data_IF_269195812428
#
_entry.id   IF_269195812428
#
_cell.length_a   1.000
_cell.length_b   1.000
_cell.length_c   1.000
_cell.angle_alpha   90.00
_cell.angle_beta   90.00
_cell.angle_gamma   90.00
#
_symmetry.space_group_name_H-M   'P 1'
#
loop_
_entity.id
_entity.type
_entity.pdbx_description
1 polymer ?
#
# COMPACT_ATOMS: atom_id res chain seq x y z
N UNK A 1 -17.54 -10.92 -6.00
CA UNK A 1 -16.11 -11.22 -6.61
C UNK A 1 -15.60 -12.43 -6.42
N UNK A 2 -14.88 -13.14 -7.85
CA UNK A 2 -14.35 -14.49 -7.81
C UNK A 2 -13.12 -14.16 -7.33
N UNK A 3 -12.92 -14.27 -6.69
CA UNK A 3 -11.84 -13.69 -5.93
C UNK A 3 -10.97 -14.86 -4.69
N UNK A 4 -9.98 -15.35 -4.98
CA UNK A 4 -9.67 -16.49 -3.90
C UNK A 4 -8.44 -16.10 -2.89
N UNK A 5 -8.10 -15.52 -3.36
CA UNK A 5 -7.24 -14.81 -2.07
C UNK A 5 -6.93 -12.79 -2.22
N UNK A 6 -6.04 -12.45 -1.51
CA UNK A 6 -5.71 -11.02 -1.25
C UNK A 6 -5.26 -10.43 -1.80
N UNK A 7 -4.06 -11.16 -2.49
CA UNK A 7 -3.04 -10.79 -3.72
C UNK A 7 -3.51 -9.56 -4.54
N UNK A 8 -2.85 -9.07 -5.23
CA UNK A 8 -3.21 -7.82 -6.28
C UNK A 8 -3.50 -8.95 -7.51
N UNK A 9 -3.36 -10.12 -8.08
CA UNK A 9 -3.35 -10.43 -8.80
C UNK A 9 -4.35 -12.07 -8.37
N UNK A 10 -4.71 -12.04 -7.19
CA UNK A 10 -5.67 -13.21 -6.89
C UNK A 10 -7.39 -12.96 -7.14
N UNK A 11 -7.29 -12.46 -8.34
CA UNK A 11 -8.50 -12.12 -8.40
C UNK A 11 -9.22 -12.22 -10.15
N UNK A 12 -9.77 -12.75 -10.34
CA UNK A 12 -10.16 -13.03 -12.13
C UNK A 12 -10.11 -11.79 -12.93
N UNK A 13 -10.54 -10.72 -12.30
CA UNK A 13 -10.94 -9.36 -12.99
C UNK A 13 -9.60 -8.60 -13.02
N UNK A 14 -8.24 -8.89 -12.01
CA UNK A 14 -7.26 -8.25 -12.54
C UNK A 14 -6.08 -9.11 -13.44
N UNK A 15 -6.69 -10.88 -13.22
CA UNK A 15 -6.28 -11.20 -14.16
C UNK A 15 -6.63 -11.25 -15.64
N UNK A 16 -7.79 -10.92 -15.88
CA UNK A 16 -8.31 -10.57 -17.32
C UNK A 16 -7.91 -9.55 -17.82
N UNK A 17 -7.72 -8.33 -16.58
CA UNK A 17 -7.05 -7.38 -17.22
C UNK A 17 -5.38 -7.42 -17.83
N UNK A 18 -4.61 -8.17 -16.97
CA UNK A 18 -3.60 -8.38 -17.27
C UNK A 18 -3.25 -9.35 -18.71
N UNK A 19 -4.43 -10.43 -18.69
CA UNK A 19 -4.31 -10.54 -20.20
C UNK A 19 -4.70 -9.93 -21.68
N UNK A 20 -5.84 -8.99 -21.47
CA UNK A 20 -5.78 -7.85 -22.30
C UNK A 20 -4.95 -6.70 -22.16
N UNK A 21 -3.98 -6.71 -21.28
CA UNK A 21 -2.96 -5.56 -21.68
C UNK A 21 -2.14 -5.61 -22.80
N UNK A 22 -2.49 -5.11 -23.80
CA UNK A 22 -1.11 -4.82 -24.96
C UNK A 22 -0.17 -3.52 -24.55
N UNK A 23 -0.24 -2.37 -24.28
CA UNK A 23 0.49 -1.28 -23.97
C UNK A 23 0.60 -0.31 -22.35
N UNK A 24 1.98 0.02 -22.08
CA UNK A 24 1.69 1.11 -21.16
C UNK A 24 0.66 1.85 -21.40
N UNK A 25 -0.08 2.50 -22.37
CA UNK A 25 -1.40 3.72 -22.48
C UNK A 25 -2.40 2.89 -22.05
N UNK A 26 -2.53 1.62 -21.84
CA UNK A 26 -4.05 0.52 -21.36
C UNK A 26 -3.33 0.93 -19.79
N UNK A 27 -2.93 0.66 -19.04
CA UNK A 27 -2.58 1.68 -17.53
C UNK A 27 -3.00 2.77 -17.63
N UNK A 28 -2.98 3.53 -18.12
CA UNK A 28 -3.31 4.96 -17.93
C UNK A 28 -4.15 4.89 -17.91
N UNK A 29 -5.16 4.41 -18.98
CA UNK A 29 -6.94 3.80 -19.73
C UNK A 29 -7.56 3.55 -18.21
N UNK A 30 -7.09 2.38 -17.23
CA UNK A 30 -7.78 2.39 -16.27
C UNK A 30 -7.64 3.10 -14.98
N UNK A 31 -6.70 4.17 -14.86
CA UNK A 31 -6.32 5.15 -14.21
C UNK A 31 -7.52 6.48 -14.63
N UNK A 32 -7.13 6.92 -15.64
CA UNK A 32 -8.24 7.98 -16.37
C UNK A 32 -9.95 7.40 -16.90
N UNK A 33 -10.01 6.01 -16.83
CA UNK A 33 -11.84 5.77 -17.81
C UNK A 33 -12.61 5.60 -15.78
N UNK A 34 -12.22 6.16 -14.30
CA UNK A 34 -12.56 6.04 -13.85
C UNK A 34 -13.59 6.98 -13.47
N UNK A 35 -15.24 6.85 -12.89
CA UNK A 35 -15.56 7.37 -12.58
C UNK A 35 -15.41 8.36 -11.93
N UNK A 36 -16.11 9.81 -11.83
CA UNK A 36 -15.61 10.60 -11.05
C UNK A 36 -15.59 10.99 -9.16
N UNK A 37 -14.79 10.86 -8.61
CA UNK A 37 -15.16 10.96 -7.17
C UNK A 37 -16.08 11.70 -6.80
N UNK A 38 -16.88 11.40 -6.63
CA UNK A 38 -17.84 12.19 -5.40
C UNK A 38 -17.72 12.44 -4.11
N UNK A 39 -17.10 11.33 -3.60
CA UNK A 39 -16.88 11.23 -2.15
C UNK A 39 -18.65 10.48 -1.83
N UNK A 40 -19.42 10.12 -2.86
CA UNK A 40 -20.63 9.58 -2.30
C UNK A 40 -20.69 8.32 -3.38
N UNK A 41 -20.20 7.95 -4.54
CA UNK A 41 -20.26 6.63 -4.55
C UNK A 41 -19.13 5.97 -4.36
N UNK A 42 -19.68 4.62 -3.84
CA UNK A 42 -18.47 3.46 -3.78
C UNK A 42 -17.67 3.47 -5.56
N UNK A 43 -16.65 3.09 -5.64
CA UNK A 43 -15.94 2.82 -6.63
C UNK A 43 -16.26 0.94 -6.94
N UNK A 44 -16.93 0.68 -7.93
CA UNK A 44 -16.60 -0.68 -7.78
C UNK A 44 -15.86 -1.86 -7.65
N UNK A 45 -16.12 -2.74 -7.17
CA UNK A 45 -15.05 -3.78 -6.56
C UNK A 45 -14.13 -4.60 -8.14
N UNK A 46 -14.80 -4.21 -9.37
CA UNK A 46 -14.28 -4.58 -10.72
C UNK A 46 -13.00 -3.58 -10.67
N UNK A 47 -13.87 -2.61 -10.85
CA UNK A 47 -12.85 -0.93 -11.35
C UNK A 47 -11.82 -0.72 -10.05
N UNK A 48 -11.59 -0.89 -9.06
CA UNK A 48 -11.08 -1.10 -7.83
C UNK A 48 -9.86 -2.31 -7.58
N UNK A 49 -10.31 -3.35 -8.25
CA UNK A 49 -9.50 -4.56 -8.59
C UNK A 49 -7.94 -4.26 -9.80
N UNK A 50 -9.11 -3.59 -10.94
CA UNK A 50 -8.24 -3.43 -12.13
C UNK A 50 -6.90 -2.07 -11.66
N UNK A 51 -7.67 -1.11 -10.72
CA UNK A 51 -7.29 -0.10 -10.04
C UNK A 51 -5.33 -0.67 -9.50
N UNK A 52 -5.70 -1.63 -8.22
CA UNK A 52 -4.39 -2.39 -7.71
C UNK A 52 -3.59 -3.26 -9.03
N UNK A 53 -4.40 -4.11 -9.94
CA UNK A 53 -3.68 -4.40 -10.74
C UNK A 53 -2.60 -3.77 -11.79
N UNK A 54 -3.41 -2.46 -12.22
CA UNK A 54 -2.42 -1.77 -12.89
C UNK A 54 -1.46 -0.57 -11.74
N UNK A 55 -1.96 -0.74 -11.04
CA UNK A 55 -0.68 0.15 -10.03
C UNK A 55 0.64 -0.88 -9.85
N UNK A 56 0.80 -2.39 -9.68
CA UNK A 56 1.22 -3.36 -9.55
C UNK A 56 2.02 -3.16 -11.07
N UNK A 57 1.38 -3.43 -12.14
CA UNK A 57 2.39 -3.11 -13.33
C UNK A 57 3.27 -1.70 -13.16
N UNK A 58 2.44 -0.23 -12.70
CA UNK A 58 3.67 0.54 -12.80
C UNK A 58 4.74 0.59 -11.63
N UNK A 59 4.30 -0.40 -10.73
CA UNK A 59 5.38 -0.62 -9.72
C UNK A 59 6.52 -1.92 -10.71
N UNK A 60 5.61 -2.61 -11.22
CA UNK A 60 7.09 -3.83 -11.79
C UNK A 60 7.24 -2.94 -13.17
N UNK A 61 7.64 -2.14 -13.76
CA UNK A 61 8.01 -0.99 -15.07
C UNK A 61 9.06 -0.60 -13.98
N UNK A 62 8.79 0.70 -12.61
CA UNK A 62 9.72 0.75 -11.75
C UNK A 62 10.97 -0.35 -10.84
N UNK A 63 10.67 -1.27 -11.70
CA UNK A 63 11.75 -2.92 -11.33
C UNK A 63 11.53 -3.75 -9.88
N UNK A 64 10.28 -2.88 -9.18
CA UNK A 64 9.57 -3.21 -8.06
C UNK A 64 8.69 -4.46 -8.25
N UNK A 65 9.07 -5.77 -8.45
CA UNK A 65 7.82 -7.07 -8.89
C UNK A 65 7.42 -7.58 -7.40
N UNK A 66 6.15 -7.43 -7.41
CA UNK A 66 5.49 -8.37 -6.43
C UNK A 66 5.50 -9.88 -7.15
N UNK A 67 5.54 -10.88 -5.97
CA UNK A 67 5.61 -11.99 -6.39
C UNK A 67 4.86 -12.82 -6.88
N UNK A 68 3.45 -12.10 -6.63
CA UNK A 68 2.13 -12.61 -7.33
C UNK A 68 2.01 -11.98 -8.63
N UNK A 69 2.80 -11.42 -9.08
CA UNK A 69 2.47 -10.92 -10.72
C UNK A 69 2.88 -11.70 -11.79
N UNK A 70 1.89 -12.48 -12.69
CA UNK A 70 2.25 -13.00 -13.96
C UNK A 70 3.45 -12.94 -14.86
N UNK A 71 3.63 -14.28 -15.04
CA UNK A 71 5.36 -13.74 -15.90
C UNK A 71 4.72 -12.96 -17.34
N UNK A 72 3.70 -13.19 -18.09
CA UNK A 72 3.44 -12.84 -19.60
C UNK A 72 2.93 -11.21 -19.46
N UNK A 73 2.53 -10.42 -17.87
CA UNK A 73 2.86 -9.59 -17.83
C UNK A 73 4.18 -8.65 -17.88
N UNK A 74 4.75 -9.37 -17.09
CA UNK A 74 5.96 -8.68 -16.58
C UNK A 74 7.05 -8.89 -18.59
N UNK A 75 6.56 -9.76 -19.02
CA UNK A 75 7.41 -9.93 -20.83
C UNK A 75 6.82 -8.50 -21.33
N UNK A 76 5.65 -8.34 -20.89
CA UNK A 76 4.90 -7.84 -21.61
C UNK A 76 5.16 -6.04 -21.46
N UNK A 77 5.65 -6.08 -19.82
CA UNK A 77 6.25 -4.71 -19.54
C UNK A 77 7.98 -4.33 -19.41
N UNK A 78 8.55 -5.52 -20.29
CA UNK A 78 10.08 -5.45 -20.29
C UNK A 78 10.45 -4.06 -20.84
N UNK A 79 11.18 -3.67 -20.09
CA UNK A 79 12.10 -2.21 -20.69
C UNK A 79 11.20 -0.76 -21.29
N UNK A 80 10.15 -0.92 -20.23
CA UNK A 80 8.89 0.13 -20.33
C UNK A 80 9.62 1.02 -19.08
N UNK A 81 9.77 2.43 -18.36
CA UNK A 81 9.95 2.90 -17.52
C UNK A 81 8.45 3.98 -17.19
N UNK A 82 7.64 3.69 -16.22
CA UNK A 82 6.58 4.98 -16.40
C UNK A 82 7.12 6.30 -15.92
N UNK A 83 6.50 7.08 -16.46
CA UNK A 83 6.62 8.78 -16.14
C UNK A 83 6.63 8.56 -14.78
N UNK A 84 6.66 10.10 -14.17
CA UNK A 84 6.62 10.59 -12.75
C UNK A 84 5.15 10.81 -12.78
N UNK A 85 4.16 11.08 -13.86
CA UNK A 85 2.71 11.57 -13.99
C UNK A 85 1.99 10.11 -13.58
N UNK A 86 2.59 9.22 -14.21
CA UNK A 86 1.88 7.65 -14.15
C UNK A 86 1.70 7.52 -12.66
N UNK A 87 2.91 7.43 -12.60
CA UNK A 87 3.66 7.27 -10.64
C UNK A 87 2.81 7.86 -9.56
N UNK A 88 2.41 9.06 -10.05
CA UNK A 88 1.46 9.93 -9.21
C UNK A 88 -0.26 9.45 -9.04
N UNK A 89 -0.41 9.08 -10.68
CA UNK A 89 -2.00 9.12 -10.71
C UNK A 89 -2.06 7.22 -10.19
N UNK A 90 -1.14 6.38 -10.52
CA UNK A 90 -1.05 5.05 -9.72
C UNK A 90 -1.63 5.54 -8.24
N UNK A 91 -0.62 6.51 -7.53
CA UNK A 91 -0.38 6.57 -6.14
C UNK A 91 -1.65 7.21 -6.05
N UNK A 92 -2.28 8.22 -6.45
CA UNK A 92 -3.90 8.63 -6.43
C UNK A 92 -5.09 7.71 -6.33
N UNK A 93 -4.81 6.93 -7.23
CA UNK A 93 -6.04 5.93 -7.44
C UNK A 93 -5.77 5.04 -6.48
N UNK A 94 -5.05 4.04 -6.26
CA UNK A 94 -4.76 3.07 -4.77
C UNK A 94 -5.42 3.92 -3.55
N UNK A 95 -4.82 5.13 -3.28
CA UNK A 95 -5.62 6.43 -2.06
C UNK A 95 -6.63 6.23 -1.98
N UNK A 96 -7.51 6.17 -3.54
CA UNK A 96 -9.03 6.10 -3.71
C UNK A 96 -9.93 4.74 -3.45
N UNK A 97 -9.08 3.55 -4.04
CA UNK A 97 -9.64 2.37 -3.66
C UNK A 97 -9.64 2.33 -2.01
N UNK A 98 -8.76 2.74 -1.45
CA UNK A 98 -8.53 2.06 -0.02
C UNK A 98 -8.87 3.81 1.08
N UNK A 99 -9.94 4.66 0.30
CA UNK A 99 -10.92 5.27 0.64
C UNK A 99 -12.07 5.38 0.92
N UNK A 100 -12.45 4.53 -0.07
CA UNK A 100 -14.30 4.48 -0.60
C UNK A 100 -14.04 3.54 -2.20
N UNK A 101 -14.58 2.14 -1.76
CA UNK A 101 -14.78 0.93 -2.81
C UNK A 101 -15.25 0.03 -2.27
N UNK A 102 -16.29 -0.53 -2.98
CA UNK A 102 -17.03 -2.03 -2.94
C UNK A 102 -15.48 -3.48 -2.39
N UNK A 103 -14.42 -2.94 -3.09
CA UNK A 103 -13.78 -4.04 -2.94
C UNK A 103 -13.07 -3.76 -1.71
N UNK A 104 -13.36 -2.83 -0.95
CA UNK A 104 -12.55 -2.38 0.48
C UNK A 104 -13.74 -2.35 1.67
N UNK A 105 -14.83 -2.73 1.35
CA UNK A 105 -15.88 -3.37 2.14
C UNK A 105 -15.91 -4.61 2.05
N UNK A 106 -15.75 -5.27 1.51
CA UNK A 106 -15.70 -6.74 1.19
C UNK A 106 -14.71 -7.37 1.89
N UNK A 107 -13.04 -6.58 1.79
CA UNK A 107 -12.53 -7.08 2.69
C UNK A 107 -12.46 -6.74 3.88
N UNK A 108 -13.15 -5.87 4.28
CA UNK A 108 -13.61 -5.53 5.84
C UNK A 108 -14.62 -6.62 6.24
N UNK A 109 -15.18 -7.20 5.62
CA UNK A 109 -16.17 -7.91 6.25
C UNK A 109 -15.20 -10.01 6.85
N UNK A 110 -14.07 -9.54 5.76
CA UNK A 110 -13.33 -11.04 6.29
C UNK A 110 -12.19 -10.94 6.81
N UNK A 111 -12.32 -10.91 8.44
CA UNK A 111 -11.38 -10.64 9.37
C UNK A 111 -9.80 -11.08 8.80
N UNK A 112 -9.88 -12.34 8.51
CA UNK A 112 -8.56 -13.50 7.96
C UNK A 112 -8.20 -12.67 6.79
N UNK A 113 -8.93 -12.15 5.82
CA UNK A 113 -9.16 -11.57 4.41
C UNK A 113 -8.14 -10.33 4.69
N UNK A 114 -8.89 -9.82 5.68
CA UNK A 114 -8.65 -8.05 5.81
C UNK A 114 -7.28 -7.86 6.44
N UNK A 115 -6.87 -8.64 6.96
CA UNK A 115 -5.48 -8.97 7.06
C UNK A 115 -4.41 -9.38 6.35
N UNK A 116 -4.48 -9.84 5.56
CA UNK A 116 -3.94 -10.51 3.87
C UNK A 116 -4.13 -9.08 3.38
N UNK A 117 -5.49 -8.31 2.86
CA UNK A 117 -5.27 -7.69 1.77
C UNK A 117 -4.38 -6.00 2.55
N UNK A 118 -4.52 -5.78 4.14
CA UNK A 118 -4.01 -4.85 4.47
C UNK A 118 -2.45 -5.15 3.94
N UNK A 119 -1.95 -6.21 4.49
CA UNK A 119 -0.69 -6.42 3.82
C UNK A 119 0.06 -6.28 2.44
N UNK A 120 -0.90 -6.95 2.01
CA UNK A 120 -0.56 -6.37 0.37
C UNK A 120 -0.57 -5.20 -0.05
N UNK A 121 -1.66 -4.28 0.17
CA UNK A 121 -1.77 -3.00 0.07
C UNK A 121 -0.51 -1.95 0.46
N UNK A 122 -0.04 -2.30 1.94
CA UNK A 122 1.02 -1.61 2.30
C UNK A 122 1.93 -2.06 1.42
N UNK A 123 2.45 -3.30 0.83
CA UNK A 123 3.44 -3.97 0.17
C UNK A 123 3.44 -2.99 -1.75
N UNK A 124 2.37 -2.75 -1.94
CA UNK A 124 2.13 -2.02 -3.18
C UNK A 124 2.61 -0.21 -2.73
N UNK A 125 2.01 0.17 -1.53
CA UNK A 125 2.40 1.28 -1.46
C UNK A 125 3.61 1.61 -1.22
N UNK A 126 4.47 0.74 -0.79
CA UNK A 126 6.17 0.52 -0.28
C UNK A 126 6.46 0.18 -2.06
N UNK A 127 6.18 0.00 -2.98
CA UNK A 127 6.61 -0.34 -4.26
C UNK A 127 6.47 0.74 -5.49
N UNK A 128 5.71 1.74 -4.64
CA UNK A 128 5.44 2.84 -5.65
C UNK A 128 5.76 4.07 -5.15
N UNK A 129 6.50 3.72 -3.63
CA UNK A 129 7.27 5.33 -3.64
C UNK A 129 8.21 5.45 -4.61
N UNK A 130 8.46 6.40 -4.89
CA UNK A 130 9.95 6.60 -5.90
C UNK A 130 11.14 6.71 -4.99
N UNK A 131 12.46 6.45 -5.72
CA UNK A 131 13.64 6.55 -5.64
C UNK A 131 14.26 7.62 -5.01
N UNK A 132 13.57 8.17 -3.49
CA UNK A 132 14.19 9.51 -3.40
C UNK A 132 15.34 9.27 -2.54
N UNK A 133 16.29 10.00 -2.85
CA UNK A 133 17.65 10.24 -1.79
C UNK A 133 17.00 11.51 -0.66
N UNK A 134 17.17 10.72 0.46
CA UNK A 134 17.04 11.67 1.88
C UNK A 134 18.14 10.54 3.00
N UNK A 135 18.29 11.63 3.32
CA UNK A 135 19.62 11.00 4.85
C UNK A 135 18.64 10.51 6.31
N UNK A 136 19.00 8.86 5.75
CA UNK A 136 17.59 8.64 6.53
C UNK A 136 18.63 8.11 7.85
N UNK A 137 18.02 8.34 8.98
CA UNK A 137 18.70 8.12 10.63
C UNK A 137 19.03 6.46 10.35
N UNK A 138 20.38 6.27 10.57
CA UNK A 138 21.08 5.06 10.52
C UNK A 138 19.85 3.96 12.06
N UNK A 139 20.65 3.27 12.54
CA UNK A 139 19.66 2.65 13.83
C UNK A 139 19.65 2.79 15.36
N UNK A 140 21.37 3.07 15.12
CA UNK A 140 22.18 3.92 16.16
C UNK A 140 21.89 5.43 16.38
N UNK A 141 21.23 6.50 15.61
CA UNK A 141 20.91 7.44 15.65
C UNK A 141 18.91 7.58 16.20
N UNK A 142 19.19 6.67 16.11
CA UNK A 142 17.30 6.03 16.49
C UNK A 142 17.54 5.86 18.03
N UNK A 143 18.21 4.68 17.99
CA UNK A 143 18.67 4.56 19.52
C UNK A 143 18.77 5.49 20.80
N UNK A 144 19.98 6.67 20.24
CA UNK A 144 20.29 7.62 20.98
C UNK A 144 19.70 8.61 21.42
N UNK A 145 18.55 8.68 20.44
CA UNK A 145 17.18 9.26 20.51
C UNK A 145 16.00 8.76 21.65
N UNK A 146 15.54 7.54 21.50
CA UNK A 146 14.58 6.93 21.55
C UNK A 146 14.38 5.71 22.36
N UNK A 147 15.84 5.59 22.67
CA UNK A 147 16.02 4.38 23.56
C UNK A 147 16.19 3.14 22.67
N UNK A 148 16.23 1.71 23.25
CA UNK A 148 16.52 0.62 22.60
C UNK A 148 15.39 0.33 21.88
N UNK A 149 15.39 0.18 20.71
CA UNK A 149 14.50 -0.50 19.83
C UNK A 149 14.39 -1.97 20.11
N UNK A 150 12.83 -1.91 20.76
CA UNK A 150 12.60 -3.29 20.79
C UNK A 150 12.13 -3.76 19.46
N UNK A 151 11.84 -5.44 19.48
CA UNK A 151 10.90 -6.00 18.17
C UNK A 151 9.42 -5.28 17.69
N UNK A 152 9.03 -5.70 16.73
CA UNK A 152 8.07 -5.43 16.14
C UNK A 152 7.13 -5.90 17.35
N UNK A 153 6.00 -5.16 17.91
CA UNK A 153 5.19 -5.39 18.84
C UNK A 153 3.70 -6.61 18.03
N UNK A 154 3.68 -6.83 16.72
CA UNK A 154 3.16 -7.61 16.29
C UNK A 154 3.39 -9.11 15.58
N UNK A 155 4.84 -8.82 15.55
CA UNK A 155 5.15 -10.56 14.83
C UNK A 155 6.61 -10.64 15.60
N UNK A 156 6.90 -9.97 16.97
CA UNK A 156 8.15 -10.04 17.88
C UNK A 156 9.53 -10.32 16.74
N UNK A 157 9.46 -9.62 16.09
CA UNK A 157 11.07 -9.84 15.07
C UNK A 157 11.58 -8.64 15.14
N UNK A 158 13.16 -8.81 14.68
CA UNK A 158 13.35 -7.50 14.58
C UNK A 158 13.57 -6.16 13.21
N UNK A 159 13.40 -5.00 13.81
CA UNK A 159 13.47 -4.15 12.72
C UNK A 159 14.96 -3.65 12.39
N UNK A 160 14.73 -3.63 10.79
CA UNK A 160 15.71 -2.32 9.90
C UNK A 160 15.71 -0.80 10.19
N UNK A 161 16.81 -0.36 9.24
CA UNK A 161 16.23 1.30 9.34
C UNK A 161 15.41 1.62 8.45
N UNK A 162 15.07 0.38 7.51
CA UNK A 162 14.01 0.58 6.04
C UNK A 162 12.54 0.50 6.83
N UNK A 163 12.18 -0.69 7.78
CA UNK A 163 10.96 -0.80 7.98
C UNK A 163 10.25 -0.58 9.70
N UNK A 164 11.26 0.50 10.43
CA UNK A 164 10.71 0.79 11.42
C UNK A 164 9.94 2.01 11.49
N UNK A 165 8.67 1.58 12.54
CA UNK A 165 7.71 2.50 12.53
C UNK A 165 7.39 2.69 14.00
N UNK A 166 7.09 4.31 14.64
CA UNK A 166 6.59 3.96 16.13
C UNK A 166 5.12 4.63 15.96
N UNK A 167 4.49 4.07 16.54
CA UNK A 167 2.75 4.30 17.10
C UNK A 167 3.06 4.83 18.57
N UNK A 168 2.79 6.06 18.64
CA UNK A 168 2.23 6.90 19.86
C UNK A 168 1.05 6.68 20.23
N UNK A 169 0.54 6.96 21.64
CA UNK A 169 -0.72 6.86 22.30
C UNK A 169 -0.36 7.71 23.88
N UNK A 170 -1.91 8.82 23.44
CA UNK A 170 -1.72 9.45 24.85
C UNK A 170 -2.89 8.80 26.04
N UNK A 171 -2.67 8.64 27.15
CA UNK A 171 -3.66 8.90 27.75
C UNK A 171 -4.28 9.55 28.33
N UNK A 172 -5.40 10.22 27.77
CA UNK A 172 -6.20 11.25 28.42
C UNK A 172 -7.34 11.10 29.74
N UNK A 173 -7.03 10.01 30.49
CA UNK A 173 -7.96 9.55 31.46
C UNK A 173 -7.36 9.84 32.78
N UNK A 174 -6.01 10.18 32.42
CA UNK A 174 -5.43 11.34 33.56
C UNK A 174 -4.66 12.35 33.32
N UNK A 175 -4.83 13.48 33.92
CA UNK A 175 -4.18 14.32 33.54
C UNK A 175 -2.66 14.21 33.72
N UNK A 176 -2.52 13.85 34.21
CA UNK A 176 -0.75 13.74 33.70
C UNK A 176 -0.67 13.01 32.23
N UNK A 177 -1.51 12.40 31.77
CA UNK A 177 -1.25 12.26 29.99
C UNK A 177 -1.34 13.26 29.05
N UNK A 178 -1.39 14.50 29.85
CA UNK A 178 -1.75 15.24 28.82
C UNK A 178 -0.38 16.02 28.30
N UNK A 179 0.91 15.91 29.28
CA UNK A 179 2.00 16.05 28.65
C UNK A 179 3.15 14.47 28.11
N UNK A 180 2.44 13.41 28.70
CA UNK A 180 3.11 12.29 28.55
C UNK A 180 3.11 11.51 27.27
N UNK A 181 3.83 10.54 26.24
CA UNK A 181 3.42 10.01 25.03
C UNK A 181 4.11 8.57 25.24
N UNK A 182 3.11 7.54 25.32
CA UNK A 182 3.87 6.22 24.91
C UNK A 182 3.82 5.92 23.93
N UNK A 183 4.31 4.68 23.93
CA UNK A 183 4.52 4.42 22.19
C UNK A 183 5.12 3.08 22.11
N UNK A 184 4.79 2.24 20.97
CA UNK A 184 5.29 0.88 20.65
C UNK A 184 6.30 0.75 18.92
N UNK A 185 7.05 0.35 18.86
CA UNK A 185 8.05 -0.21 17.59
C UNK A 185 6.89 -1.12 17.00
N UNK A 186 6.61 -1.16 15.13
CA UNK A 186 5.96 -1.64 14.81
C UNK A 186 6.34 -1.57 12.83
N UNK A 187 6.65 -2.67 12.07
CA UNK A 187 6.70 -2.82 10.85
C UNK A 187 5.07 -2.25 10.46
N UNK A 188 5.23 -1.13 9.39
CA UNK A 188 4.28 -0.68 8.88
C UNK A 188 3.01 -1.69 8.84
N UNK A 189 3.53 -2.87 7.88
CA UNK A 189 2.93 -3.82 7.19
C UNK A 189 2.08 -4.86 8.28
N UNK A 190 2.92 -5.05 9.45
CA UNK A 190 2.19 -5.46 10.65
C UNK A 190 0.99 -5.01 11.27
N UNK A 191 1.11 -3.59 11.44
CA UNK A 191 0.21 -2.02 11.81
C UNK A 191 -1.19 -2.51 10.81
N UNK A 192 -0.71 -2.14 9.24
CA UNK A 192 -1.94 -2.19 9.01
C UNK A 192 -2.54 -3.75 8.45
N UNK A 193 -1.83 -4.52 9.17
CA UNK A 193 -2.41 -6.15 8.85
C UNK A 193 -3.76 -6.34 10.10
N UNK A 194 -3.52 -5.24 10.73
CA UNK A 194 -4.43 -5.50 12.85
C UNK A 194 -5.27 -4.12 12.59
N UNK A 195 -4.90 -3.15 11.22
CA UNK A 195 -5.87 -2.20 11.26
C UNK A 195 -7.40 -2.45 10.38
N UNK A 196 -8.42 -1.55 10.89
CA UNK A 196 -9.45 -1.88 9.37
C UNK A 196 -9.38 -1.34 8.54
N UNK A 197 -9.41 -2.40 7.20
CA UNK A 197 -8.72 -2.05 6.08
C UNK A 197 -8.82 -0.29 5.85
N UNK A 198 -10.17 0.27 5.79
CA UNK A 198 -10.68 1.74 6.13
C UNK A 198 -9.43 2.68 6.57
N UNK A 199 -8.55 2.01 7.56
CA UNK A 199 -7.67 3.28 8.43
C UNK A 199 -6.64 2.62 8.67
N UNK A 200 -6.13 2.08 7.28
CA UNK A 200 -4.70 1.79 6.86
C UNK A 200 -4.00 3.25 6.71
N UNK A 201 -2.57 3.30 7.31
CA UNK A 201 -1.79 4.29 6.74
C UNK A 201 -0.67 4.09 5.70
N UNK A 202 -1.51 4.75 4.57
CA UNK A 202 -0.65 4.77 3.68
C UNK A 202 0.89 6.13 3.59
N UNK A 203 2.06 5.10 3.62
CA UNK A 203 2.65 5.97 4.08
C UNK A 203 3.66 6.88 2.77
N UNK A 204 2.67 7.56 1.96
CA UNK A 204 3.36 7.79 0.29
C UNK A 204 4.54 8.87 1.01
N UNK A 205 5.71 8.48 -0.16
CA UNK A 205 6.76 9.90 -0.08
C UNK A 205 6.45 10.45 -1.61
N UNK A 206 6.47 11.81 -0.72
CA UNK A 206 6.60 12.86 -1.77
C UNK A 206 7.95 13.70 -1.88
N UNK A 207 8.41 14.22 -3.12
CA UNK A 207 10.01 14.75 -3.41
C UNK A 207 8.62 16.62 -3.07
N UNK A 208 9.30 16.99 -1.83
CA UNK A 208 8.95 18.13 -1.62
C UNK A 208 9.31 19.61 -2.17
N UNK A 209 10.90 19.02 -2.78
CA UNK A 209 11.50 20.31 -3.48
C UNK A 209 11.34 20.93 -4.62
#
# INVERSE_FOLDING_TARGET
MGAWGAGSFENDTALDWADELESAKDIEKVFTGLPPFDGATDLDADDASRVIAAAEAVAAMMGRVADDVPEDLLEKLQGKEPSGELIEMARGCVSRVMSKSELLDLWAEDEEGSEKFGRAITGLVDRLNPDMSWDRPTKEEVEKQAGPIMPCVFCDEGMTEGDMFYLGFRDYTDRNGLFGEQGLYCHLRCLNAKLHPRHMVQNWKFDLR
#
